data_IF_679064302313
#
_entry.id   IF_679064302313
#
_cell.length_a   1.000
_cell.length_b   1.000
_cell.length_c   1.000
_cell.angle_alpha   90.00
_cell.angle_beta   90.00
_cell.angle_gamma   90.00
#
_symmetry.space_group_name_H-M   'P 1'
#
loop_
_entity.id
_entity.type
_entity.pdbx_description
1 polymer ?
#
# COMPACT_ATOMS: atom_id res chain seq x y z
N UNK A 1 14.29 -20.70 -9.70
CA UNK A 1 12.80 -20.34 -8.64
C UNK A 1 12.85 -18.20 -9.01
N UNK A 2 13.97 -17.90 -9.39
CA UNK A 2 13.73 -16.35 -10.34
C UNK A 2 12.54 -16.46 -11.08
N UNK A 3 12.87 -17.49 -12.05
CA UNK A 3 11.58 -17.51 -13.04
C UNK A 3 10.19 -17.53 -12.62
N UNK A 4 9.32 -18.18 -11.75
CA UNK A 4 8.07 -17.48 -11.12
C UNK A 4 7.58 -16.17 -11.21
N UNK A 5 8.14 -15.15 -10.84
CA UNK A 5 7.77 -13.74 -9.95
C UNK A 5 7.84 -13.52 -11.91
N UNK A 6 9.30 -13.36 -11.97
CA UNK A 6 9.56 -13.00 -13.59
C UNK A 6 8.92 -13.44 -14.60
N UNK A 7 8.20 -14.76 -14.81
CA UNK A 7 7.88 -15.72 -15.83
C UNK A 7 5.89 -15.44 -15.56
N UNK A 8 5.63 -14.51 -14.37
CA UNK A 8 4.45 -14.33 -14.60
C UNK A 8 4.43 -12.71 -14.79
N UNK A 9 5.55 -11.88 -14.69
CA UNK A 9 5.16 -10.33 -15.18
C UNK A 9 5.33 -10.79 -16.66
N UNK A 10 6.57 -11.92 -17.16
CA UNK A 10 6.87 -11.71 -18.42
C UNK A 10 5.83 -12.81 -19.35
N UNK A 11 4.58 -13.68 -18.68
CA UNK A 11 3.42 -14.13 -19.22
C UNK A 11 2.30 -13.50 -19.64
N UNK A 12 2.36 -11.97 -19.16
CA UNK A 12 1.53 -10.96 -19.44
C UNK A 12 2.06 -10.31 -20.91
N UNK A 13 3.91 -10.20 -20.28
CA UNK A 13 4.59 -9.62 -22.12
C UNK A 13 4.50 -10.78 -23.10
N UNK A 14 4.63 -11.76 -22.71
CA UNK A 14 4.61 -12.83 -23.51
C UNK A 14 3.37 -13.34 -24.66
N UNK A 15 2.35 -12.99 -23.80
CA UNK A 15 0.68 -13.28 -24.52
C UNK A 15 0.70 -11.73 -25.50
N UNK A 16 1.36 -10.68 -24.98
CA UNK A 16 1.18 -9.20 -25.62
C UNK A 16 2.39 -9.50 -26.94
N UNK A 17 3.51 -10.58 -26.76
CA UNK A 17 4.86 -10.44 -27.70
C UNK A 17 4.06 -11.21 -28.80
N UNK A 18 3.45 -12.72 -28.26
CA UNK A 18 2.90 -13.58 -28.84
C UNK A 18 1.79 -13.04 -29.90
N UNK A 19 0.86 -12.28 -29.78
CA UNK A 19 -0.03 -11.49 -29.86
C UNK A 19 0.71 -10.94 -31.41
N UNK A 20 1.49 -10.15 -30.99
CA UNK A 20 2.35 -9.19 -31.59
C UNK A 20 3.06 -10.21 -32.93
N UNK A 21 3.82 -11.17 -32.77
CA UNK A 21 4.38 -11.77 -33.28
C UNK A 21 3.95 -12.86 -34.28
N UNK A 22 2.60 -13.04 -33.86
CA UNK A 22 1.54 -14.12 -34.73
C UNK A 22 0.81 -12.77 -35.80
N UNK A 23 0.77 -11.70 -36.20
CA UNK A 23 0.43 -10.57 -36.24
C UNK A 23 1.47 -10.18 -37.44
N UNK A 24 2.64 -10.22 -37.09
CA UNK A 24 3.81 -9.72 -37.64
C UNK A 24 4.34 -10.77 -39.21
N UNK A 25 3.58 -12.08 -39.04
CA UNK A 25 3.49 -13.07 -40.32
C UNK A 25 2.78 -13.11 -40.77
N UNK A 26 1.51 -12.18 -41.41
CA UNK A 26 0.65 -11.73 -42.10
C UNK A 26 0.92 -10.37 -42.88
N UNK A 27 0.98 -10.69 -43.90
CA UNK A 27 1.11 -9.21 -45.30
C UNK A 27 1.04 -7.72 -44.29
N UNK A 28 2.24 -6.61 -44.55
CA UNK A 28 2.04 -5.20 -44.16
C UNK A 28 0.59 -4.93 -45.24
N UNK A 29 0.21 -3.80 -45.05
CA UNK A 29 -0.83 -2.84 -45.87
C UNK A 29 -2.26 -3.47 -45.52
N UNK A 30 -3.33 -2.91 -44.41
CA UNK A 30 -4.72 -2.37 -44.83
C UNK A 30 -5.11 -2.80 -43.37
N UNK A 31 -5.12 -3.10 -42.10
CA UNK A 31 -5.74 -3.25 -41.17
C UNK A 31 -5.29 -2.21 -39.72
N UNK A 32 -4.52 -1.69 -40.01
CA UNK A 32 -4.42 -0.44 -38.54
C UNK A 32 -6.05 0.11 -38.07
N UNK A 33 -6.69 0.19 -39.02
CA UNK A 33 -8.08 0.62 -38.92
C UNK A 33 -9.46 -0.17 -37.63
N UNK A 34 -9.13 -1.56 -37.93
CA UNK A 34 -9.81 -2.20 -37.65
C UNK A 34 -9.96 -2.96 -36.01
N UNK A 35 -8.43 -3.04 -35.50
CA UNK A 35 -8.62 -3.63 -34.10
C UNK A 35 -8.74 -2.12 -33.71
N UNK A 36 -7.99 -0.77 -33.74
CA UNK A 36 -8.22 0.61 -32.91
C UNK A 36 -9.54 0.30 -32.70
N UNK A 37 -10.60 0.26 -33.96
CA UNK A 37 -12.29 0.51 -33.47
C UNK A 37 -13.16 -0.38 -32.69
N UNK A 38 -12.27 -2.35 -32.76
CA UNK A 38 -13.17 -3.23 -31.51
C UNK A 38 -12.31 -3.13 -30.59
N UNK A 39 -11.19 -2.53 -29.86
CA UNK A 39 -10.49 -2.83 -28.94
C UNK A 39 -10.97 -1.32 -28.22
N UNK A 40 -10.94 -0.20 -28.87
CA UNK A 40 -12.14 1.15 -28.23
C UNK A 40 -13.27 1.06 -28.06
N UNK A 41 -14.29 -0.16 -28.72
CA UNK A 41 -15.57 -0.28 -28.92
C UNK A 41 -15.85 -1.25 -27.87
N UNK A 42 -14.96 -2.13 -27.76
CA UNK A 42 -15.35 -2.98 -26.34
C UNK A 42 -15.00 -2.41 -25.09
N UNK A 43 -13.91 -1.44 -25.02
CA UNK A 43 -13.67 -0.17 -23.89
C UNK A 43 -15.14 0.41 -23.73
N UNK A 44 -15.67 1.33 -24.92
CA UNK A 44 -16.65 1.86 -24.82
C UNK A 44 -18.24 1.29 -24.86
N UNK A 45 -17.82 0.07 -24.94
CA UNK A 45 -19.53 -0.82 -24.55
C UNK A 45 -19.73 -1.10 -23.18
N UNK A 46 -18.17 -1.16 -22.46
CA UNK A 46 -18.68 -1.40 -21.20
C UNK A 46 -18.69 -0.25 -20.26
N UNK A 47 -18.23 0.95 -20.90
CA UNK A 47 -18.55 1.95 -20.07
C UNK A 47 -20.16 2.00 -20.45
N UNK A 48 -21.08 2.08 -20.87
CA UNK A 48 -22.32 2.25 -21.07
C UNK A 48 -23.62 1.51 -20.41
N UNK A 49 -22.65 0.45 -19.79
CA UNK A 49 -23.58 -0.39 -19.18
C UNK A 49 -23.47 -0.41 -17.35
N UNK A 50 -22.67 0.07 -17.17
CA UNK A 50 -22.28 0.14 -15.72
C UNK A 50 -22.89 0.98 -14.47
N UNK A 51 -24.37 0.30 -13.80
CA UNK A 51 -24.63 1.08 -13.04
C UNK A 51 -23.74 1.90 -11.51
N UNK A 52 -24.51 2.87 -10.90
CA UNK A 52 -23.39 3.79 -9.95
C UNK A 52 -22.89 3.05 -9.21
N UNK A 53 -22.57 2.68 -8.59
CA UNK A 53 -22.09 1.99 -7.22
C UNK A 53 -21.22 1.55 -7.56
N UNK A 54 -20.23 0.80 -8.32
CA UNK A 54 -19.14 0.17 -8.02
C UNK A 54 -17.37 0.57 -8.44
N UNK A 55 -17.48 1.49 -8.70
CA UNK A 55 -16.39 2.98 -8.38
C UNK A 55 -15.90 3.71 -7.87
N UNK A 56 -15.35 3.21 -6.68
CA UNK A 56 -15.65 4.49 -5.42
C UNK A 56 -14.38 3.76 -4.69
N UNK A 57 -13.85 4.51 -4.22
CA UNK A 57 -12.82 3.59 -2.57
C UNK A 57 -14.20 3.66 -1.45
N UNK A 58 -14.34 3.01 -0.38
CA UNK A 58 -15.24 2.81 -0.19
C UNK A 58 -14.97 3.74 1.15
N UNK A 59 -15.70 4.70 2.05
CA UNK A 59 -15.52 5.21 3.16
C UNK A 59 -15.34 4.66 3.96
N UNK A 60 -14.72 4.61 5.34
CA UNK A 60 -14.63 4.23 6.34
C UNK A 60 -15.91 4.12 7.13
N UNK A 61 -16.15 2.92 8.01
CA UNK A 61 -17.52 2.28 8.38
C UNK A 61 -17.13 2.96 10.32
N UNK A 62 -16.02 3.16 10.70
CA UNK A 62 -16.40 3.58 12.01
C UNK A 62 -16.66 5.11 12.47
N UNK A 63 -17.12 5.47 13.75
CA UNK A 63 -17.99 6.83 14.05
C UNK A 63 -17.18 7.72 13.83
N UNK A 64 -15.84 7.93 13.04
CA UNK A 64 -14.90 9.37 13.29
C UNK A 64 -15.15 9.50 11.54
N UNK A 65 -15.42 10.77 11.69
CA UNK A 65 -14.89 11.33 10.09
C UNK A 65 -13.48 11.58 9.81
N UNK A 66 -12.80 10.82 8.54
CA UNK A 66 -11.32 11.06 7.97
C UNK A 66 -11.16 12.47 7.34
N UNK A 67 -9.75 12.97 8.55
CA UNK A 67 -8.78 13.43 7.77
C UNK A 67 -7.64 12.92 6.81
N UNK A 68 -7.04 14.24 5.85
CA UNK A 68 -5.95 13.63 4.96
C UNK A 68 -5.10 14.59 4.81
N UNK A 69 -3.70 14.77 5.09
CA UNK A 69 -2.49 15.37 5.03
C UNK A 69 -1.74 14.78 4.38
N UNK A 70 -0.68 15.50 3.88
CA UNK A 70 0.65 14.91 3.50
C UNK A 70 1.66 16.08 4.15
N UNK A 71 3.18 15.11 4.85
CA UNK A 71 4.38 15.73 5.46
C UNK A 71 5.66 15.17 4.81
N UNK A 72 6.14 16.16 4.08
CA UNK A 72 7.51 16.11 4.04
C UNK A 72 8.46 16.66 4.74
N UNK A 73 9.68 16.11 5.09
CA UNK A 73 10.59 17.16 5.69
C UNK A 73 12.19 16.85 5.31
N UNK A 74 12.87 17.46 5.45
CA UNK A 74 14.01 17.85 4.86
C UNK A 74 13.97 18.41 3.54
N UNK A 75 15.54 19.08 2.66
CA UNK A 75 15.23 18.91 1.28
C UNK A 75 16.41 17.82 1.05
N UNK A 76 16.38 17.14 1.13
CA UNK A 76 17.26 16.04 0.61
C UNK A 76 16.16 14.70 0.54
N UNK A 77 16.95 13.16 -0.24
CA UNK A 77 16.33 12.25 0.00
C UNK A 77 16.25 11.60 0.92
N UNK A 78 17.19 11.80 2.18
CA UNK A 78 16.96 11.37 3.51
C UNK A 78 15.90 11.78 4.66
N UNK A 79 15.15 12.74 4.08
CA UNK A 79 13.99 13.45 4.73
C UNK A 79 12.88 12.39 4.72
N UNK A 80 11.92 12.11 5.22
CA UNK A 80 10.48 11.73 5.35
C UNK A 80 9.26 12.28 4.47
N UNK A 81 8.42 11.22 3.75
CA UNK A 81 7.40 11.50 3.04
C UNK A 81 6.78 10.78 3.63
N UNK A 82 5.00 11.66 4.29
CA UNK A 82 4.44 10.77 4.68
C UNK A 82 2.70 11.08 3.83
N UNK A 83 1.99 10.08 3.86
CA UNK A 83 0.56 10.95 3.58
C UNK A 83 0.16 10.22 5.19
N UNK A 84 -0.48 11.47 6.17
CA UNK A 84 -1.21 11.08 7.17
C UNK A 84 -2.91 10.78 7.17
N UNK A 85 -3.35 9.80 7.73
CA UNK A 85 -4.90 9.54 7.53
C UNK A 85 -5.53 9.71 9.53
N UNK A 86 -6.36 10.52 9.91
CA UNK A 86 -6.48 10.92 10.69
C UNK A 86 -8.17 11.12 11.41
N UNK A 87 -8.33 10.80 12.59
CA UNK A 87 -10.01 11.29 12.79
C UNK A 87 -10.33 12.55 12.67
N UNK A 88 -10.96 13.58 12.13
CA UNK A 88 -10.83 14.82 11.95
C UNK A 88 -12.02 15.54 12.72
N UNK A 89 -12.27 16.37 12.91
CA UNK A 89 -13.60 17.58 12.88
C UNK A 89 -14.59 17.33 12.13
N UNK A 90 -15.66 17.15 12.16
CA UNK A 90 -16.61 17.15 11.03
C UNK A 90 -16.89 18.32 10.82
N UNK A 91 -15.88 18.69 9.48
CA UNK A 91 -16.17 20.24 8.29
C UNK A 91 -16.89 19.53 7.14
N UNK A 92 -17.67 19.89 6.85
CA UNK A 92 -18.68 20.20 5.78
C UNK A 92 -18.35 20.46 4.65
N UNK A 93 -17.31 21.71 4.65
CA UNK A 93 -16.84 22.38 3.77
C UNK A 93 -15.13 22.06 2.96
N UNK A 94 -14.87 21.03 3.47
CA UNK A 94 -13.61 20.28 3.17
C UNK A 94 -13.65 19.49 2.24
N UNK A 95 -13.11 19.05 0.83
CA UNK A 95 -12.63 19.03 -0.21
C UNK A 95 -12.25 17.24 0.05
N UNK A 96 -13.20 16.03 -0.62
CA UNK A 96 -12.43 15.00 -0.57
C UNK A 96 -10.91 15.23 -1.29
N UNK A 97 -10.12 14.21 -0.49
CA UNK A 97 -8.97 14.24 -1.39
C UNK A 97 -8.35 13.76 -2.66
N UNK A 98 -7.62 14.20 -3.15
CA UNK A 98 -7.90 13.37 -4.70
C UNK A 98 -6.38 12.70 -4.42
N UNK A 99 -6.97 11.44 -4.80
CA UNK A 99 -6.38 9.69 -5.12
C UNK A 99 -4.64 9.88 -5.64
N UNK A 100 -4.45 10.01 -6.95
CA UNK A 100 -3.18 9.90 -6.95
C UNK A 100 -2.75 11.37 -7.35
N UNK A 101 -2.15 12.39 -7.17
CA UNK A 101 -2.13 13.67 -6.81
C UNK A 101 -1.04 14.44 -7.89
N UNK A 102 -0.73 13.97 -8.60
CA UNK A 102 0.59 14.49 -9.64
C UNK A 102 0.64 13.42 -11.18
N UNK A 103 0.79 13.93 -11.98
CA UNK A 103 0.80 13.06 -13.11
C UNK A 103 2.15 12.06 -13.12
N UNK A 104 3.58 12.34 -12.79
CA UNK A 104 4.42 11.49 -12.67
C UNK A 104 4.64 10.29 -11.98
N UNK A 105 3.71 10.34 -11.04
CA UNK A 105 2.90 8.53 -10.61
C UNK A 105 2.48 7.93 -11.37
N UNK A 106 1.85 8.86 -12.82
CA UNK A 106 1.07 7.60 -13.87
C UNK A 106 2.48 7.09 -14.47
N UNK A 107 4.10 7.97 -14.48
CA UNK A 107 5.03 7.75 -15.33
C UNK A 107 5.59 6.62 -14.88
N UNK A 108 5.90 6.73 -13.33
CA UNK A 108 6.36 5.77 -12.43
C UNK A 108 5.45 3.96 -12.22
N UNK A 109 3.96 4.50 -12.28
CA UNK A 109 3.05 3.30 -12.89
C UNK A 109 3.62 2.74 -14.08
N UNK A 110 3.51 3.66 -15.15
CA UNK A 110 3.95 2.95 -16.45
C UNK A 110 5.24 2.15 -16.71
N UNK A 111 6.34 2.74 -15.88
CA UNK A 111 7.67 2.47 -15.95
C UNK A 111 7.77 1.04 -15.45
N UNK A 112 6.69 1.26 -14.10
CA UNK A 112 6.49 -0.57 -13.86
C UNK A 112 5.95 -1.58 -14.27
N UNK A 113 4.82 -1.08 -15.20
CA UNK A 113 3.91 -1.91 -16.02
C UNK A 113 4.63 -2.20 -17.32
N UNK A 114 5.50 -1.64 -17.78
CA UNK A 114 6.64 -1.85 -19.25
C UNK A 114 5.41 -1.38 -20.22
N UNK A 115 4.50 -0.18 -20.02
CA UNK A 115 3.98 0.65 -20.82
C UNK A 115 4.42 1.79 -21.48
N UNK A 116 4.68 2.12 -22.32
CA UNK A 116 4.93 3.59 -22.75
C UNK A 116 4.57 4.96 -22.01
N UNK A 117 5.26 5.37 -21.52
CA UNK A 117 4.79 6.97 -20.24
C UNK A 117 3.37 7.60 -20.64
N UNK A 118 3.85 8.21 -21.97
CA UNK A 118 2.53 9.04 -22.56
C UNK A 118 1.24 8.37 -22.79
N UNK A 119 1.51 6.98 -23.33
CA UNK A 119 -0.10 6.08 -23.29
C UNK A 119 -0.47 5.81 -21.24
N UNK A 120 0.48 5.32 -20.82
CA UNK A 120 0.25 5.65 -19.68
C UNK A 120 -1.01 6.61 -18.85
N UNK A 121 0.19 7.65 -19.00
CA UNK A 121 -0.20 9.10 -18.27
C UNK A 121 -1.81 9.22 -19.08
N UNK A 122 -2.05 9.09 -20.71
CA UNK A 122 -3.69 9.27 -21.25
C UNK A 122 -4.39 8.38 -20.42
N UNK A 123 -3.96 7.01 -20.28
CA UNK A 123 -4.90 5.82 -19.68
C UNK A 123 -4.94 6.50 -18.40
N UNK A 124 -3.91 6.70 -17.48
CA UNK A 124 -4.05 6.92 -16.26
C UNK A 124 -4.88 7.94 -15.51
N UNK A 125 -4.72 9.49 -16.76
CA UNK A 125 -5.46 10.39 -16.48
C UNK A 125 -6.69 10.32 -16.69
N UNK A 126 -7.13 9.30 -17.97
CA UNK A 126 -8.50 9.37 -18.43
C UNK A 126 -9.46 8.60 -17.39
N UNK A 127 -8.65 7.47 -16.64
CA UNK A 127 -9.64 6.44 -15.28
C UNK A 127 -9.34 6.86 -14.39
N UNK A 128 -8.42 7.26 -13.96
CA UNK A 128 -7.95 7.39 -12.75
C UNK A 128 -7.12 9.25 -11.76
N UNK A 129 -7.21 10.08 -12.77
CA UNK A 129 -7.12 11.33 -12.31
C UNK A 129 -8.04 12.39 -11.95
N UNK A 130 -9.15 11.79 -12.06
CA UNK A 130 -10.41 12.35 -11.33
C UNK A 130 -10.73 12.25 -9.94
N UNK A 131 -9.96 10.70 -9.65
CA UNK A 131 -10.83 10.35 -8.61
C UNK A 131 -10.62 10.84 -6.93
N UNK A 132 -11.03 10.57 -6.31
CA UNK A 132 -11.27 11.67 -4.78
C UNK A 132 -10.79 9.87 -4.14
N UNK A 133 -10.62 9.98 -2.58
CA UNK A 133 -10.44 8.84 -1.47
C UNK A 133 -11.35 9.69 -0.87
N UNK A 134 -12.45 9.11 -0.14
CA UNK A 134 -13.57 9.33 0.65
C UNK A 134 -12.85 9.70 2.36
N UNK A 135 -11.35 11.27 2.35
CA UNK A 135 -10.99 11.33 3.09
C UNK A 135 -10.77 13.32 3.03
N UNK A 136 -11.57 14.02 3.93
CA UNK A 136 -11.05 15.47 4.32
C UNK A 136 -9.73 15.75 4.06
N UNK A 137 -9.53 17.00 2.78
CA UNK A 137 -8.13 17.22 2.75
C UNK A 137 -7.81 18.03 3.36
N UNK A 138 -6.65 18.21 4.39
CA UNK A 138 -6.48 19.19 5.20
C UNK A 138 -7.59 19.67 6.62
N UNK A 139 -8.60 18.53 6.58
CA UNK A 139 -9.63 18.89 7.88
C UNK A 139 -8.92 19.08 8.94
N UNK A 140 -9.36 19.70 9.86
CA UNK A 140 -8.47 19.85 11.54
C UNK A 140 -8.87 18.81 12.05
N UNK A 141 -7.31 18.34 12.36
CA UNK A 141 -6.99 16.82 13.96
C UNK A 141 -8.41 17.38 14.27
N UNK A 142 -8.60 16.04 15.04
CA UNK A 142 -9.59 15.86 16.25
C UNK A 142 -9.07 16.47 17.61
N UNK A 143 -8.81 17.02 18.42
CA UNK A 143 -8.32 16.96 19.74
C UNK A 143 -9.42 16.33 20.57
N UNK A 144 -8.73 15.99 22.05
CA UNK A 144 -8.70 15.59 23.44
C UNK A 144 -9.59 14.00 23.53
N UNK A 145 -8.53 13.60 22.32
CA UNK A 145 -8.50 11.85 22.17
C UNK A 145 -6.96 11.45 22.32
N UNK A 146 -6.94 10.64 23.32
CA UNK A 146 -4.75 10.23 22.14
C UNK A 146 -5.12 8.79 21.86
N UNK A 147 -4.94 8.66 20.40
CA UNK A 147 -5.17 8.17 19.33
C UNK A 147 -4.00 6.88 19.43
N UNK A 148 -3.95 5.47 19.03
CA UNK A 148 -3.15 4.43 18.90
C UNK A 148 -2.55 4.86 17.14
N UNK A 149 -1.02 4.69 17.03
CA UNK A 149 -0.22 5.03 15.99
C UNK A 149 -0.60 3.61 15.00
N UNK A 150 -0.29 3.58 13.39
CA UNK A 150 0.04 2.61 12.67
C UNK A 150 0.56 3.44 11.75
N UNK A 151 2.25 2.84 11.72
CA UNK A 151 2.78 3.14 10.45
C UNK A 151 2.68 2.19 9.29
N UNK A 152 2.23 2.66 8.03
CA UNK A 152 1.69 1.91 7.18
C UNK A 152 2.97 1.90 6.02
N UNK A 153 3.36 0.89 5.42
CA UNK A 153 4.12 0.37 3.97
C UNK A 153 3.83 -0.06 3.36
N UNK A 154 3.49 0.99 2.11
CA UNK A 154 3.24 0.23 0.53
C UNK A 154 4.17 -1.05 -0.01
N UNK A 155 3.46 -1.73 -1.54
CA UNK A 155 4.03 -2.51 -1.93
C UNK A 155 5.10 -2.44 -2.75
N UNK A 156 6.13 -2.99 -3.63
CA UNK A 156 6.68 -2.61 -4.65
C UNK A 156 5.69 -1.99 -5.99
N UNK A 157 6.63 -1.21 -6.53
CA UNK A 157 5.42 -0.05 -7.36
C UNK A 157 4.34 0.71 -6.88
N UNK A 158 4.40 0.56 -5.52
CA UNK A 158 3.41 1.57 -4.84
C UNK A 158 3.56 2.84 -4.45
N UNK A 159 3.09 3.66 -3.80
CA UNK A 159 3.73 4.91 -3.29
C UNK A 159 2.16 5.17 -2.42
N UNK A 160 2.74 6.27 -1.30
CA UNK A 160 1.55 6.73 -0.36
C UNK A 160 0.23 6.72 -0.45
N UNK A 161 -0.33 6.86 -1.15
CA UNK A 161 -1.50 7.21 -1.26
C UNK A 161 -2.29 5.47 -1.79
N UNK A 162 -1.82 4.65 -2.65
CA UNK A 162 -2.79 3.36 -2.68
C UNK A 162 -3.12 2.85 -2.04
N UNK A 163 -3.19 2.75 -0.31
CA UNK A 163 -4.20 2.12 0.39
C UNK A 163 -4.36 2.73 1.37
N UNK A 164 -5.77 4.02 0.43
CA UNK A 164 -6.83 4.61 1.33
C UNK A 164 -7.79 3.94 1.65
N UNK A 165 -7.99 2.77 1.51
CA UNK A 165 -9.30 2.32 1.90
C UNK A 165 -8.44 1.63 3.13
N UNK A 166 -7.60 1.26 3.49
CA UNK A 166 -7.19 0.48 4.77
C UNK A 166 -7.05 1.44 5.35
N UNK A 167 -5.91 2.73 5.26
CA UNK A 167 -5.63 3.64 5.81
C UNK A 167 -6.85 4.29 6.55
N UNK A 168 -8.21 5.10 5.84
CA UNK A 168 -9.23 5.28 6.05
C UNK A 168 -10.18 4.52 7.03
N UNK A 169 -10.32 3.22 6.86
CA UNK A 169 -10.89 2.83 7.46
C UNK A 169 -10.23 2.54 8.91
N UNK A 170 -9.01 2.15 9.39
CA UNK A 170 -8.64 2.08 10.44
C UNK A 170 -8.34 3.52 11.13
N UNK A 171 -8.19 5.13 10.31
CA UNK A 171 -8.17 6.00 10.91
C UNK A 171 -10.08 6.41 11.31
N UNK A 172 -11.41 5.74 10.68
CA UNK A 172 -12.69 6.22 10.92
C UNK A 172 -12.93 5.58 11.93
N UNK A 173 -12.01 4.16 12.50
CA UNK A 173 -11.77 3.91 13.95
C UNK A 173 -10.95 4.07 14.91
N UNK A 174 -10.80 5.46 14.80
CA UNK A 174 -10.09 6.00 16.01
C UNK A 174 -8.62 5.68 15.93
N UNK A 175 -7.61 5.33 14.48
CA UNK A 175 -5.84 5.61 14.48
C UNK A 175 -6.04 6.78 13.97
N UNK A 176 -4.91 7.23 14.16
CA UNK A 176 -3.78 8.08 12.96
C UNK A 176 -3.34 7.22 12.40
N UNK A 177 -3.16 7.04 11.23
CA UNK A 177 -2.50 6.15 10.22
C UNK A 177 -1.11 6.86 9.28
N UNK A 178 -0.38 6.93 8.90
CA UNK A 178 1.17 7.28 8.39
C UNK A 178 1.52 6.28 7.39
N UNK A 179 1.07 6.68 6.49
CA UNK A 179 1.23 5.90 5.05
C UNK A 179 2.86 6.28 4.61
N UNK A 180 3.90 5.80 4.84
CA UNK A 180 5.34 6.12 4.24
C UNK A 180 5.33 6.06 2.70
N UNK A 181 6.02 6.72 2.27
CA UNK A 181 6.57 6.97 0.71
C UNK A 181 8.19 6.42 0.72
N UNK A 182 8.10 5.45 0.08
CA UNK A 182 9.86 4.73 0.56
C UNK A 182 10.39 5.65 -1.09
N UNK A 183 12.19 5.52 -0.22
CA UNK A 183 12.98 6.30 -1.35
C UNK A 183 13.91 5.58 -1.43
N UNK A 184 13.61 3.99 -1.39
CA UNK A 184 14.50 3.04 -2.15
C UNK A 184 14.67 2.90 -3.41
N UNK A 185 13.47 3.58 -4.02
CA UNK A 185 13.95 2.97 -5.34
C UNK A 185 12.52 2.03 -5.82
N UNK A 186 11.97 1.47 -4.81
CA UNK A 186 10.66 0.66 -4.88
C UNK A 186 9.71 1.15 -5.28
N UNK A 187 9.04 2.58 -4.61
CA UNK A 187 8.08 3.36 -5.16
C UNK A 187 8.09 3.21 -6.68
N UNK A 188 7.04 3.35 -7.13
CA UNK A 188 6.68 3.35 -8.96
C UNK A 188 6.89 5.30 -8.99
N UNK A 189 7.13 6.20 -8.20
CA UNK A 189 7.17 7.41 -8.34
C UNK A 189 7.43 7.73 -6.99
N UNK A 190 8.65 8.64 -6.94
CA UNK A 190 8.48 9.59 -5.35
C UNK A 190 9.54 10.75 -5.82
N UNK A 191 9.54 11.80 -4.80
CA UNK A 191 9.97 12.76 -5.05
C UNK A 191 10.37 13.36 -3.85
N UNK A 192 11.73 14.67 -3.91
CA UNK A 192 12.38 15.14 -2.65
C UNK A 192 12.18 16.75 -3.36
N UNK A 193 12.12 17.59 -2.20
CA UNK A 193 12.15 19.14 -2.57
C UNK A 193 13.65 19.21 -2.46
N UNK A 194 14.71 20.10 -3.60
CA UNK A 194 15.86 20.16 -3.27
C UNK A 194 15.82 21.57 -3.08
N UNK A 195 16.72 22.08 -1.91
CA UNK A 195 16.87 23.32 -1.35
C UNK A 195 17.74 24.00 -2.97
N UNK A 196 17.14 25.17 -3.21
CA UNK A 196 18.38 25.53 -4.67
C UNK A 196 19.36 26.72 -3.98
N UNK A 197 20.75 25.83 -3.25
CA UNK A 197 21.84 26.79 -3.26
C UNK A 197 22.27 28.01 -3.42
N UNK A 198 21.72 28.13 -4.68
CA UNK A 198 22.07 29.19 -5.17
C UNK A 198 21.38 30.86 -5.16
N UNK A 199 20.38 30.82 -4.52
CA UNK A 199 19.52 32.01 -4.33
C UNK A 199 19.86 32.50 -3.52
N UNK A 200 20.36 33.90 -2.73
CA UNK A 200 20.80 34.64 -1.56
C UNK A 200 19.50 34.47 -0.63
N UNK A 201 18.29 34.59 -1.41
CA UNK A 201 16.92 34.21 -0.83
C UNK A 201 16.62 32.76 -0.48
N UNK A 202 15.55 32.10 0.13
CA UNK A 202 15.30 30.78 0.50
C UNK A 202 13.45 31.34 -0.30
N UNK A 203 13.64 30.24 -1.13
CA UNK A 203 12.59 30.30 -2.56
C UNK A 203 11.25 30.07 -1.99
N UNK A 204 10.20 30.54 -2.07
CA UNK A 204 9.10 30.12 -1.46
C UNK A 204 8.41 29.44 -1.98
N UNK A 205 7.83 28.42 -0.56
CA UNK A 205 7.57 26.74 -0.78
C UNK A 205 6.90 26.33 -2.43
N UNK A 206 5.86 27.73 -2.65
CA UNK A 206 5.66 27.06 -4.34
C UNK A 206 6.65 26.95 -5.49
N UNK A 207 7.72 27.54 -5.27
CA UNK A 207 8.89 27.11 -6.16
C UNK A 207 10.00 26.12 -5.54
N UNK A 208 9.55 25.55 -4.81
CA UNK A 208 11.04 24.67 -4.65
C UNK A 208 11.11 23.18 -5.56
N UNK A 209 12.41 23.01 -6.13
CA UNK A 209 12.67 21.83 -7.21
C UNK A 209 12.35 20.75 -6.39
N UNK A 210 11.30 19.85 -7.55
CA UNK A 210 10.96 18.40 -6.95
C UNK A 210 11.77 17.85 -7.89
N UNK A 211 12.98 17.33 -7.15
CA UNK A 211 13.13 15.80 -7.86
C UNK A 211 12.67 14.56 -7.70
N UNK A 212 12.80 14.01 -8.92
CA UNK A 212 11.66 12.46 -8.86
C UNK A 212 12.53 11.50 -8.90
N UNK A 213 12.42 10.40 -8.43
CA UNK A 213 13.14 9.35 -7.68
C UNK A 213 11.95 8.16 -8.69
N UNK A 214 12.29 7.39 -9.62
CA UNK A 214 11.10 6.83 -10.17
C UNK A 214 11.59 4.92 -10.12
N UNK A 215 10.99 4.20 -10.13
CA UNK A 215 11.54 2.43 -9.77
C UNK A 215 12.11 2.30 -10.29
N UNK A 216 13.14 1.94 -10.24
CA UNK A 216 14.25 0.74 -10.46
C UNK A 216 14.33 -0.33 -10.80
N UNK A 217 14.41 -0.70 -12.24
CA UNK A 217 14.03 -2.22 -12.80
C UNK A 217 15.57 -3.30 -12.55
N UNK A 218 15.17 -4.20 -11.67
CA UNK A 218 16.52 -4.64 -12.03
C UNK A 218 17.15 -4.89 -12.86
N UNK A 219 18.56 -5.01 -12.85
CA UNK A 219 19.42 -5.17 -14.12
C UNK A 219 19.66 -6.33 -14.46
N UNK A 220 20.07 -7.07 -15.54
CA UNK A 220 20.20 -8.39 -15.98
C UNK A 220 20.98 -8.98 -15.15
N UNK A 221 22.30 -8.67 -14.79
CA UNK A 221 23.26 -9.37 -13.72
C UNK A 221 23.75 -8.84 -12.22
N UNK A 222 21.98 -7.58 -11.64
CA UNK A 222 21.91 -7.56 -10.54
C UNK A 222 21.58 -8.80 -9.32
N UNK A 223 22.09 -8.90 -8.52
CA UNK A 223 21.85 -10.01 -7.10
C UNK A 223 20.55 -8.99 -6.68
N UNK A 224 19.04 -9.70 -6.99
CA UNK A 224 18.14 -8.98 -6.47
C UNK A 224 18.09 -9.30 -5.00
N UNK A 225 18.82 -10.78 -4.37
CA UNK A 225 18.50 -10.78 -3.01
C UNK A 225 19.03 -9.78 -2.34
N UNK A 226 20.65 -9.07 -2.57
CA UNK A 226 21.27 -8.19 -1.84
C UNK A 226 20.41 -7.03 -1.98
N UNK A 227 20.02 -6.71 -3.47
CA UNK A 227 19.46 -5.13 -3.31
C UNK A 227 17.58 -5.19 -2.69
N UNK A 228 17.13 -6.53 -2.61
CA UNK A 228 15.71 -6.38 -1.75
C UNK A 228 16.10 -6.16 -0.24
N UNK A 229 17.13 -6.98 -0.07
CA UNK A 229 17.38 -6.78 1.38
C UNK A 229 18.04 -5.53 1.90
N UNK A 230 18.81 -4.81 0.92
CA UNK A 230 19.19 -3.28 0.94
C UNK A 230 18.03 -2.29 1.37
N UNK A 231 17.01 -2.17 0.34
CA UNK A 231 15.68 -1.88 0.07
C UNK A 231 14.73 -2.25 1.68
N UNK A 232 15.08 -3.85 1.70
CA UNK A 232 13.54 -4.00 3.14
C UNK A 232 13.89 -3.29 4.40
N UNK A 233 15.81 -3.01 4.34
CA UNK A 233 16.47 -2.48 5.95
C UNK A 233 16.07 -1.16 5.56
N UNK A 234 16.42 -0.24 4.05
CA UNK A 234 16.11 0.97 4.65
C UNK A 234 14.42 1.72 4.80
N UNK A 235 13.78 0.80 4.03
CA UNK A 235 12.38 1.23 4.65
C UNK A 235 11.57 0.62 5.76
N UNK A 236 12.46 -0.06 6.57
CA UNK A 236 12.30 -0.36 7.81
C UNK A 236 12.89 1.07 8.64
N UNK A 237 14.23 1.72 8.25
CA UNK A 237 14.71 2.86 9.04
C UNK A 237 13.99 4.53 8.59
N UNK A 238 12.88 3.93 7.46
CA UNK A 238 12.34 5.18 6.96
C UNK A 238 11.21 4.86 7.95
N UNK A 239 11.00 3.57 8.05
CA UNK A 239 9.49 3.83 8.83
C UNK A 239 9.70 3.92 10.32
N UNK A 240 10.71 3.73 10.78
CA UNK A 240 11.26 4.15 12.34
C UNK A 240 11.66 5.90 12.35
N UNK A 241 11.80 6.38 11.16
CA UNK A 241 12.24 7.86 11.56
C UNK A 241 10.97 8.82 11.27
N UNK A 242 10.10 7.98 10.31
CA UNK A 242 8.22 8.58 10.58
C UNK A 242 7.85 8.40 12.06
N UNK A 243 7.96 7.52 12.76
CA UNK A 243 7.56 7.19 14.08
C UNK A 243 8.31 8.24 14.78
N UNK A 244 9.54 8.46 14.99
CA UNK A 244 10.21 9.25 15.58
C UNK A 244 9.60 11.15 15.01
N UNK A 245 9.63 10.81 13.84
CA UNK A 245 8.81 12.43 13.34
C UNK A 245 7.50 12.80 14.62
N UNK A 246 6.76 12.49 14.42
CA UNK A 246 5.55 12.29 14.91
C UNK A 246 5.42 12.16 16.05
N UNK A 247 6.42 11.71 17.32
CA UNK A 247 6.75 11.64 18.31
C UNK A 247 7.31 13.03 19.25
N UNK A 248 8.15 13.72 18.20
CA UNK A 248 8.67 15.08 18.29
C UNK A 248 7.48 15.99 18.12
N UNK A 249 6.38 15.64 16.71
CA UNK A 249 5.10 16.50 16.64
C UNK A 249 4.38 16.39 17.81
N UNK A 250 4.07 14.97 18.08
CA UNK A 250 3.25 15.02 19.37
C UNK A 250 4.09 15.30 20.87
N UNK A 251 5.17 16.00 21.09
CA UNK A 251 5.69 16.41 22.05
C UNK A 251 5.75 17.75 21.77
N UNK A 252 4.91 18.61 21.00
CA UNK A 252 5.01 20.01 20.89
C UNK A 252 6.10 20.26 19.66
N UNK A 253 7.00 20.22 19.05
CA UNK A 253 7.71 20.37 17.86
C UNK A 253 7.38 21.10 16.68
N UNK A 254 7.25 22.06 16.77
CA UNK A 254 6.80 22.72 15.16
C UNK A 254 7.63 21.33 14.06
N UNK A 255 6.25 20.99 13.32
CA UNK A 255 6.48 20.10 12.12
C UNK A 255 7.22 21.02 11.07
N UNK A 256 8.16 20.80 10.97
CA UNK A 256 9.15 21.41 9.56
C UNK A 256 8.56 20.62 8.01
N UNK A 257 7.77 21.30 7.43
CA UNK A 257 6.32 20.46 6.79
C UNK A 257 7.22 21.41 5.57
N UNK A 258 8.09 20.84 4.33
CA UNK A 258 8.46 21.56 3.35
C UNK A 258 7.04 22.06 2.23
N UNK A 259 6.14 20.46 2.22
CA UNK A 259 5.09 21.64 1.27
C UNK A 259 3.84 22.29 1.98
N UNK A 260 3.80 23.84 0.87
CA UNK A 260 3.17 24.40 1.27
C UNK A 260 1.37 24.07 1.18
N UNK A 261 1.19 23.19 3.13
CA UNK A 261 -0.12 23.09 3.02
C UNK A 261 -0.50 24.03 4.29
N UNK A 262 -1.43 23.92 4.13
CA UNK A 262 -2.42 24.50 5.27
C UNK A 262 -2.94 23.78 6.76
N UNK A 263 -2.10 23.02 7.12
CA UNK A 263 -2.87 22.02 7.99
C UNK A 263 -1.89 22.39 9.44
N UNK A 264 -2.60 22.42 10.41
CA UNK A 264 -2.49 22.97 11.80
C UNK A 264 -1.04 22.21 13.04
N UNK A 265 -0.23 21.48 12.66
CA UNK A 265 0.16 20.14 13.01
C UNK A 265 0.73 20.76 14.51
N UNK A 266 0.34 21.70 15.50
CA UNK A 266 -0.02 22.01 16.57
C UNK A 266 -1.05 21.15 17.28
N UNK A 267 -2.17 20.95 16.43
CA UNK A 267 -3.08 19.98 16.74
C UNK A 267 -2.61 18.70 17.38
N UNK A 268 -1.69 17.90 17.11
CA UNK A 268 -1.16 16.65 16.90
C UNK A 268 -0.54 16.55 18.68
N UNK A 269 0.19 17.62 19.61
CA UNK A 269 0.49 17.82 20.57
C UNK A 269 -0.57 16.88 21.72
N UNK A 270 0.54 15.95 22.07
CA UNK A 270 -0.25 15.24 23.08
C UNK A 270 -1.63 14.35 22.21
N UNK A 271 -1.69 14.00 20.84
CA UNK A 271 -2.67 13.05 20.56
C UNK A 271 -2.11 11.85 20.17
N UNK A 272 -1.23 11.19 20.13
CA UNK A 272 -0.87 9.86 20.09
C UNK A 272 -0.11 9.37 21.58
N UNK A 273 -1.17 7.91 21.30
CA UNK A 273 -0.69 6.93 22.43
C UNK A 273 0.72 6.33 22.28
N UNK A 274 1.30 7.15 23.13
CA UNK A 274 2.85 6.44 23.10
C UNK A 274 2.85 4.89 22.81
N UNK A 275 2.16 4.08 23.82
CA UNK A 275 2.17 3.27 23.95
C UNK A 275 1.08 2.33 23.11
N UNK A 276 0.59 2.71 22.21
CA UNK A 276 -0.42 1.63 21.66
C UNK A 276 0.28 2.19 19.74
N UNK A 277 1.50 1.35 19.65
CA UNK A 277 2.53 1.53 17.90
C UNK A 277 2.45 0.40 17.52
N UNK A 278 1.67 0.40 16.07
CA UNK A 278 1.72 -0.85 15.08
C UNK A 278 2.26 -0.47 13.73
N UNK A 279 2.99 -1.76 13.34
CA UNK A 279 3.98 -1.82 12.23
C UNK A 279 2.31 -2.22 11.04
N UNK A 280 2.38 -1.86 9.74
CA UNK A 280 1.07 -2.72 9.28
C UNK A 280 2.05 -2.06 7.35
N UNK A 281 1.48 -3.19 6.53
CA UNK A 281 1.96 -3.48 5.12
C UNK A 281 1.84 -4.60 4.20
N UNK A 282 1.72 -3.97 3.02
CA UNK A 282 1.44 -4.65 2.23
C UNK A 282 2.97 -5.11 1.35
N UNK A 283 2.78 -6.42 0.84
CA UNK A 283 3.33 -7.36 -0.01
C UNK A 283 4.96 -7.14 0.07
N UNK A 284 5.50 -5.84 -0.09
CA UNK A 284 7.13 -5.79 0.11
C UNK A 284 6.79 -4.83 1.41
N UNK A 285 6.18 -3.89 1.47
CA UNK A 285 5.74 -3.42 2.93
C UNK A 285 5.18 -4.53 3.92
N UNK A 286 4.89 -5.47 4.26
CA UNK A 286 4.59 -6.60 5.20
C UNK A 286 5.85 -6.77 5.22
N UNK A 287 7.10 -7.07 4.51
CA UNK A 287 7.94 -7.51 4.47
C UNK A 287 9.03 -5.80 5.78
N UNK A 288 8.64 -4.74 5.29
CA UNK A 288 9.27 -3.83 5.89
C UNK A 288 8.59 -3.98 6.99
N UNK A 289 7.17 -3.83 7.58
CA UNK A 289 6.46 -4.03 8.88
C UNK A 289 7.23 -4.98 9.78
N UNK A 290 7.29 -6.10 8.63
CA UNK A 290 8.60 -7.37 10.01
C UNK A 290 9.93 -7.05 10.02
N UNK A 291 10.57 -6.34 9.63
CA UNK A 291 11.94 -5.84 9.70
C UNK A 291 11.83 -4.64 10.45
N UNK A 292 10.89 -3.92 10.18
CA UNK A 292 10.68 -2.92 11.82
C UNK A 292 10.37 -2.91 12.73
N UNK A 293 9.58 -4.49 12.97
CA UNK A 293 9.66 -5.23 14.45
C UNK A 293 10.71 -5.41 15.20
N UNK A 294 11.66 -6.07 14.07
CA UNK A 294 12.96 -6.16 14.59
C UNK A 294 13.67 -5.58 14.70
N UNK A 295 13.91 -4.09 14.59
CA UNK A 295 14.73 -3.27 14.81
C UNK A 295 14.50 -2.30 15.77
N UNK A 296 13.26 -2.26 16.34
CA UNK A 296 12.32 -1.22 17.36
C UNK A 296 11.89 -1.60 18.11
N UNK A 297 11.66 -1.59 19.33
CA UNK A 297 10.64 -2.75 20.11
C UNK A 297 9.45 -1.42 20.65
N UNK A 298 9.52 -0.37 20.22
CA UNK A 298 8.53 0.23 20.30
C UNK A 298 6.89 0.66 19.63
N UNK A 299 7.30 -0.55 18.45
CA UNK A 299 6.17 -1.38 17.34
C UNK A 299 5.76 -2.21 18.50
N UNK A 300 5.02 -2.60 19.13
CA UNK A 300 3.76 -3.44 20.02
C UNK A 300 3.60 -4.39 19.11
N UNK A 301 3.05 -4.32 17.75
CA UNK A 301 2.61 -5.57 17.06
C UNK A 301 2.79 -5.40 15.49
N UNK A 302 2.54 -6.17 14.68
CA UNK A 302 2.75 -5.89 13.07
C UNK A 302 1.33 -6.69 12.67
N UNK A 303 0.95 -6.08 11.17
CA UNK A 303 0.11 -6.69 10.95
C UNK A 303 0.40 -6.88 8.71
N UNK A 304 0.97 -8.31 8.73
CA UNK A 304 1.36 -8.35 7.25
C UNK A 304 0.60 -8.37 6.03
N UNK A 305 -0.43 -7.91 5.27
CA UNK A 305 -0.82 -8.10 3.97
C UNK A 305 -0.07 -8.70 3.07
N UNK A 306 -0.46 -9.90 2.97
CA UNK A 306 -0.21 -10.72 1.77
C UNK A 306 1.56 -10.68 1.05
N UNK A 307 1.94 -10.88 2.57
CA UNK A 307 3.57 -10.97 2.31
C UNK A 307 4.54 -11.63 1.25
N UNK A 308 5.37 -10.59 1.05
CA UNK A 308 6.92 -10.96 -0.03
C UNK A 308 7.68 -11.43 0.87
N UNK A 309 8.28 -12.44 1.23
CA UNK A 309 9.16 -12.50 2.38
C UNK A 309 10.52 -12.82 1.90
N UNK A 310 10.72 -12.85 0.45
CA UNK A 310 11.66 -12.81 -0.04
C UNK A 310 12.85 -11.71 0.20
N UNK A 311 12.85 -10.59 0.68
CA UNK A 311 13.49 -9.34 1.16
C UNK A 311 14.23 -9.70 2.37
N UNK A 312 13.87 -10.45 3.23
CA UNK A 312 13.79 -10.37 4.52
C UNK A 312 15.50 -11.98 4.51
N UNK A 313 16.06 -11.72 5.68
CA UNK A 313 17.29 -12.25 6.25
C UNK A 313 16.93 -13.52 6.84
N UNK A 314 17.34 -14.72 7.53
CA UNK A 314 17.15 -15.91 7.81
C UNK A 314 17.33 -14.89 9.66
N UNK A 315 18.19 -14.49 9.51
CA UNK A 315 18.51 -13.40 11.20
C UNK A 315 17.42 -12.59 11.53
N UNK A 316 16.24 -12.50 11.03
CA UNK A 316 15.41 -11.43 10.84
C UNK A 316 14.31 -12.16 12.08
N UNK A 317 14.16 -13.07 11.49
CA UNK A 317 12.76 -14.51 12.43
C UNK A 317 13.33 -14.17 13.66
N UNK A 318 14.03 -14.75 14.19
CA UNK A 318 14.41 -14.69 15.99
C UNK A 318 14.18 -13.53 16.78
N UNK A 319 14.41 -11.83 15.75
CA UNK A 319 14.34 -11.03 16.92
C UNK A 319 12.85 -10.52 16.79
N UNK A 320 11.95 -11.34 16.26
CA UNK A 320 10.55 -10.65 16.12
C UNK A 320 9.82 -11.48 17.31
N UNK A 321 9.60 -10.55 18.74
CA UNK A 321 8.94 -10.59 19.92
C UNK A 321 7.73 -10.32 19.43
N UNK A 322 7.22 -9.55 19.03
CA UNK A 322 5.77 -8.88 19.24
C UNK A 322 4.79 -10.19 18.31
N UNK A 323 3.75 -9.78 18.89
CA UNK A 323 2.60 -10.55 17.64
C UNK A 323 2.89 -10.12 16.64
N UNK A 324 2.66 -11.05 15.60
CA UNK A 324 2.65 -10.79 14.22
C UNK A 324 0.88 -10.98 13.49
N UNK A 325 0.41 -10.74 12.47
CA UNK A 325 -1.02 -11.16 11.85
C UNK A 325 -0.55 -11.20 10.34
N UNK A 326 -0.57 -12.29 10.05
CA UNK A 326 -0.65 -12.54 8.36
C UNK A 326 -2.36 -12.60 7.62
N UNK A 327 -2.70 -11.56 6.73
CA UNK A 327 -3.70 -11.98 5.81
C UNK A 327 -3.07 -11.84 4.75
N UNK A 328 -3.46 -13.35 3.81
CA UNK A 328 -2.70 -13.49 2.73
C UNK A 328 -4.29 -13.77 1.62
N UNK A 329 -4.28 -12.97 0.12
CA UNK A 329 -4.77 -13.85 -0.72
C UNK A 329 -4.51 -14.89 -1.19
N UNK A 330 -5.36 -15.86 -1.68
CA UNK A 330 -5.75 -17.00 -1.93
C UNK A 330 -4.91 -17.26 -2.84
N UNK A 331 -4.91 -16.62 -4.07
CA UNK A 331 -4.04 -16.40 -5.25
C UNK A 331 -2.89 -16.32 -5.38
N UNK A 332 -2.35 -15.62 -4.82
CA UNK A 332 -0.93 -14.75 -4.59
C UNK A 332 0.42 -15.61 -4.20
N UNK A 333 -0.24 -16.45 -2.95
CA UNK A 333 1.25 -17.35 -2.04
C UNK A 333 1.39 -18.81 -3.01
N UNK A 334 2.72 -19.27 -2.56
CA UNK A 334 2.97 -20.37 -2.87
C UNK A 334 3.83 -20.74 -1.65
N UNK A 335 4.23 -21.90 -1.94
CA UNK A 335 4.58 -23.18 -0.57
C UNK A 335 5.74 -22.51 -0.25
N UNK A 336 6.92 -22.11 -0.62
CA UNK A 336 8.14 -21.74 -0.32
C UNK A 336 7.77 -20.00 0.98
N UNK A 337 7.23 -19.42 0.06
CA UNK A 337 6.62 -18.17 0.26
C UNK A 337 6.28 -18.45 1.98
N UNK A 338 5.15 -19.34 2.68
CA UNK A 338 4.49 -19.53 3.41
C UNK A 338 5.19 -20.26 4.37
N UNK A 339 6.68 -21.17 3.85
CA UNK A 339 7.25 -21.80 4.56
C UNK A 339 8.16 -20.63 5.12
N UNK A 340 8.52 -19.60 4.49
CA UNK A 340 9.47 -18.48 5.15
C UNK A 340 8.29 -17.78 5.99
N UNK A 341 6.99 -17.11 6.08
CA UNK A 341 6.26 -16.92 7.27
C UNK A 341 6.26 -18.17 8.25
N UNK A 342 6.37 -19.16 8.33
CA UNK A 342 6.06 -20.23 9.23
C UNK A 342 7.33 -20.16 10.01
N UNK A 343 8.55 -19.71 9.44
CA UNK A 343 9.50 -20.00 10.37
C UNK A 343 9.41 -18.82 11.57
N UNK A 344 8.32 -17.33 11.43
CA UNK A 344 8.30 -16.78 12.30
C UNK A 344 7.33 -17.20 13.62
N UNK A 345 7.15 -18.49 13.44
CA UNK A 345 6.13 -18.79 14.22
C UNK A 345 7.00 -19.83 15.82
N UNK A 346 7.08 -19.45 16.75
CA UNK A 346 7.76 -19.58 17.67
C UNK A 346 7.00 -19.41 19.08
N UNK A 347 7.39 -20.96 20.08
CA UNK A 347 6.47 -21.14 21.66
C UNK A 347 6.40 -19.67 22.44
N UNK A 348 5.26 -19.45 22.92
CA UNK A 348 5.07 -18.48 23.95
C UNK A 348 4.75 -17.09 23.14
N UNK A 349 4.68 -17.10 21.58
CA UNK A 349 4.30 -15.87 20.50
C UNK A 349 2.80 -15.96 19.62
N UNK A 350 2.45 -15.10 19.71
CA UNK A 350 1.37 -15.27 18.92
C UNK A 350 1.57 -14.66 17.78
N UNK A 351 1.29 -15.73 17.03
CA UNK A 351 1.28 -15.83 15.53
C UNK A 351 -0.37 -16.32 14.71
N UNK A 352 -1.26 -15.50 13.99
CA UNK A 352 -2.31 -15.53 13.56
C UNK A 352 -2.17 -15.55 12.51
N UNK A 353 -2.28 -16.55 11.14
CA UNK A 353 -2.28 -16.51 9.51
C UNK A 353 -3.87 -16.56 9.12
N UNK A 354 -4.56 -16.18 8.32
CA UNK A 354 -5.53 -16.21 7.39
C UNK A 354 -5.36 -16.15 5.78
N UNK A 355 -6.15 -16.61 5.27
CA UNK A 355 -6.65 -16.44 3.78
C UNK A 355 -7.81 -16.03 3.11
N UNK A 356 -7.67 -14.92 2.25
CA UNK A 356 -9.24 -14.83 2.21
C UNK A 356 -9.51 -15.39 0.88
N UNK A 357 -10.41 -16.27 0.68
CA UNK A 357 -10.72 -16.94 -0.23
C UNK A 357 -11.32 -15.96 -1.40
N UNK A 358 -11.13 -16.63 -2.43
CA UNK A 358 -11.58 -15.59 -3.94
C UNK A 358 -10.48 -14.61 -4.11
N UNK A 359 -9.64 -13.95 -3.25
CA UNK A 359 -8.77 -12.92 -3.48
C UNK A 359 -7.48 -13.03 -4.38
N UNK A 360 -7.23 -12.15 -4.65
CA UNK A 360 -6.17 -11.75 -5.26
C UNK A 360 -4.95 -10.59 -4.49
N UNK A 361 -3.84 -10.89 -5.08
CA UNK A 361 -2.77 -10.07 -4.44
C UNK A 361 -3.28 -8.58 -4.35
N UNK A 362 -3.96 -7.78 -5.67
CA UNK A 362 -4.31 -6.69 -5.65
C UNK A 362 -5.84 -6.24 -4.98
N UNK A 363 -5.93 -7.05 -3.95
CA UNK A 363 -7.23 -7.08 -3.63
C UNK A 363 -6.96 -6.04 -2.25
N UNK A 364 -6.03 -5.84 -1.64
CA UNK A 364 -5.89 -5.18 -0.48
C UNK A 364 -5.39 -3.55 -1.04
N UNK A 365 -4.75 -2.80 -2.20
CA UNK A 365 -4.13 -2.10 -2.62
C UNK A 365 -5.59 -1.10 -3.40
N UNK A 366 -6.10 0.39 -3.62
CA UNK A 366 -6.87 0.50 -4.12
C UNK A 366 -7.48 0.50 -5.34
N UNK A 367 -6.86 0.18 -6.36
CA UNK A 367 -6.78 -0.30 -7.44
C UNK A 367 -7.88 -1.15 -7.78
N UNK A 368 -8.05 -2.19 -7.21
CA UNK A 368 -9.17 -3.05 -7.26
C UNK A 368 -10.51 -2.36 -7.50
N UNK A 369 -10.92 -1.21 -6.59
CA UNK A 369 -12.52 -0.42 -6.83
C UNK A 369 -12.48 0.18 -8.12
N UNK A 370 -11.28 -0.21 -9.17
CA UNK A 370 -11.55 0.99 -10.18
C UNK A 370 -11.71 0.07 -11.53
N UNK A 371 -11.04 -1.63 -11.45
CA UNK A 371 -11.30 -2.43 -12.45
C UNK A 371 -12.51 -2.51 -12.51
N UNK A 372 -12.96 -2.77 -13.87
CA UNK A 372 -14.57 -2.98 -13.91
C UNK A 372 -14.63 -4.86 -14.21
N UNK A 373 -15.73 -5.63 -13.88
CA UNK A 373 -15.16 -6.91 -13.24
C UNK A 373 -14.80 -8.01 -14.55
N UNK A 374 -15.17 -7.68 -15.51
CA UNK A 374 -14.67 -8.16 -17.07
C UNK A 374 -12.78 -8.03 -17.32
N UNK A 375 -12.21 -6.42 -17.26
CA UNK A 375 -11.01 -6.07 -17.14
C UNK A 375 -10.30 -6.22 -15.93
N UNK A 376 -10.80 -6.21 -14.73
CA UNK A 376 -10.25 -6.75 -13.53
C UNK A 376 -10.36 -7.95 -13.46
N UNK A 377 -10.84 -8.69 -13.83
CA UNK A 377 -10.11 -10.50 -13.48
C UNK A 377 -9.10 -10.68 -14.71
N UNK A 378 -9.68 -9.97 -15.94
CA UNK A 378 -8.62 -10.13 -16.72
C UNK A 378 -7.12 -10.24 -16.63
N UNK A 379 -6.79 -8.61 -15.78
CA UNK A 379 -5.43 -8.30 -15.58
C UNK A 379 -5.34 -8.37 -14.02
N UNK A 380 -5.88 -9.46 -13.32
CA UNK A 380 -5.83 -10.21 -12.17
C UNK A 380 -5.94 -8.85 -11.18
N UNK A 381 -6.38 -7.71 -10.96
CA UNK A 381 -7.16 -6.75 -10.08
C UNK A 381 -8.09 -6.59 -9.35
N UNK A 382 -9.02 -7.55 -9.62
CA UNK A 382 -10.04 -8.12 -9.23
C UNK A 382 -10.03 -9.77 -8.94
N UNK A 383 -10.19 -10.40 -7.77
CA UNK A 383 -10.67 -11.87 -7.46
C UNK A 383 -11.81 -12.45 -7.94
N UNK A 384 -12.06 -13.45 -7.51
CA UNK A 384 -13.68 -14.18 -7.23
C UNK A 384 -14.90 -13.34 -6.45
N UNK A 385 -13.78 -12.95 -5.34
CA UNK A 385 -14.40 -11.77 -4.13
C UNK A 385 -14.60 -10.69 -4.66
N UNK A 386 -15.92 -10.33 -4.57
CA UNK A 386 -16.13 -8.80 -4.32
C UNK A 386 -15.22 -7.87 -3.25
N UNK A 387 -14.31 -6.99 -3.97
CA UNK A 387 -13.41 -6.38 -3.11
C UNK A 387 -13.70 -5.25 -2.11
N UNK A 388 -15.00 -5.03 -1.85
CA UNK A 388 -15.38 -4.07 -0.86
C UNK A 388 -15.60 -5.48 0.42
N UNK A 389 -15.72 -6.49 0.04
CA UNK A 389 -16.24 -7.84 1.16
C UNK A 389 -14.66 -8.52 1.11
N UNK A 390 -13.67 -8.48 0.32
CA UNK A 390 -12.36 -8.40 0.79
C UNK A 390 -11.54 -7.35 1.59
N UNK A 391 -11.99 -6.51 1.29
CA UNK A 391 -11.20 -5.13 1.88
C UNK A 391 -11.69 -5.37 3.61
N UNK A 392 -13.56 -5.65 3.83
CA UNK A 392 -13.91 -5.63 5.11
C UNK A 392 -13.44 -6.67 5.71
N UNK A 393 -13.10 -7.61 5.18
CA UNK A 393 -12.61 -9.00 6.15
C UNK A 393 -11.07 -8.61 6.37
N UNK A 394 -10.31 -8.43 5.92
CA UNK A 394 -8.78 -7.84 6.09
C UNK A 394 -8.76 -6.78 7.09
N UNK A 395 -10.00 -5.69 7.44
CA UNK A 395 -9.97 -4.86 7.72
C UNK A 395 -10.46 -4.92 9.33
N UNK A 396 -11.64 -5.74 9.75
CA UNK A 396 -12.03 -6.48 10.74
C UNK A 396 -10.89 -7.50 11.15
N UNK A 397 -10.60 -7.91 10.78
CA UNK A 397 -9.15 -9.02 11.14
C UNK A 397 -8.33 -8.22 11.60
N UNK A 398 -7.68 -7.10 11.36
CA UNK A 398 -6.80 -6.07 11.60
C UNK A 398 -7.02 -5.26 12.94
N UNK A 399 -8.59 -4.72 12.89
CA UNK A 399 -9.06 -4.47 14.24
C UNK A 399 -8.89 -5.05 15.37
N UNK A 400 -9.70 -6.27 14.99
CA UNK A 400 -9.67 -7.49 16.52
C UNK A 400 -8.18 -7.74 16.81
N UNK A 401 -7.40 -8.10 16.03
CA UNK A 401 -5.83 -8.17 16.33
C UNK A 401 -5.30 -6.68 16.87
N UNK A 402 -5.20 -5.73 16.48
CA UNK A 402 -5.00 -4.57 17.20
C UNK A 402 -5.82 -3.96 18.61
N UNK A 403 -7.12 -4.20 18.86
CA UNK A 403 -7.45 -4.25 19.91
C UNK A 403 -6.53 -5.31 20.63
N UNK A 404 -6.68 -6.70 20.75
CA UNK A 404 -6.00 -7.58 21.26
C UNK A 404 -4.63 -7.34 21.84
N UNK A 405 -4.04 -6.64 20.95
CA UNK A 405 -2.29 -6.92 21.22
C UNK A 405 -2.38 -5.08 21.27
N UNK A 406 -2.58 -4.03 21.42
CA UNK A 406 -2.74 -2.49 21.90
C UNK A 406 -3.25 -2.66 22.91
N UNK A 407 -4.24 -3.40 23.44
CA UNK A 407 -5.51 -2.95 24.66
C UNK A 407 -6.58 -1.91 24.79
N UNK A 408 -6.64 -1.77 23.20
CA UNK A 408 -7.97 -0.99 22.70
C UNK A 408 -9.33 -1.59 23.96
N UNK A 409 -9.70 -0.34 23.90
CA UNK A 409 -11.23 -0.22 24.99
C UNK A 409 -12.27 -0.11 23.67
N UNK A 410 -12.39 -0.95 22.59
CA UNK A 410 -13.48 -0.95 21.86
C UNK A 410 -13.95 -1.76 21.61
N UNK A 411 -15.31 -2.14 20.26
CA UNK A 411 -15.86 -3.75 20.51
C UNK A 411 -15.21 -4.17 19.18
N UNK A 412 -14.03 -3.94 18.81
CA UNK A 412 -13.40 -5.05 17.80
C UNK A 412 -13.43 -6.43 18.12
N UNK A 413 -13.33 -7.16 19.15
CA UNK A 413 -13.28 -8.24 19.58
C UNK A 413 -14.40 -9.18 19.19
N UNK A 414 -15.38 -8.25 18.46
CA UNK A 414 -16.50 -8.86 18.09
C UNK A 414 -15.97 -9.65 16.62
N UNK A 415 -14.59 -9.52 16.11
CA UNK A 415 -14.55 -10.06 15.00
C UNK A 415 -13.37 -11.20 15.73
N UNK A 416 -13.03 -11.59 16.71
CA UNK A 416 -12.16 -12.48 17.15
C UNK A 416 -12.15 -13.47 16.14
N UNK A 417 -13.31 -14.29 15.91
CA UNK A 417 -13.68 -15.01 15.31
C UNK A 417 -12.68 -15.45 13.96
N UNK A 418 -12.80 -14.20 13.44
CA UNK A 418 -11.58 -13.83 12.30
C UNK A 418 -10.16 -14.15 11.80
N UNK A 419 -9.73 -13.93 13.39
CA UNK A 419 -8.62 -14.00 13.66
C UNK A 419 -7.73 -15.64 13.74
N UNK A 420 -9.46 -16.59 13.71
CA UNK A 420 -8.72 -17.68 13.47
C UNK A 420 -9.29 -18.50 12.94
N UNK A 421 -9.44 -17.58 11.33
CA UNK A 421 -9.95 -18.43 10.20
C UNK A 421 -11.70 -18.76 9.88
N UNK A 422 -12.18 -18.06 11.37
CA UNK A 422 -13.53 -18.72 11.39
C UNK A 422 -14.73 -17.54 10.19
N UNK A 423 -15.10 -17.39 9.62
CA UNK A 423 -15.97 -16.36 8.84
C UNK A 423 -16.45 -16.91 7.30
N UNK A 424 -17.57 -16.37 6.59
CA UNK A 424 -17.48 -16.62 5.23
C UNK A 424 -16.57 -16.04 4.52
N UNK A 425 -15.84 -16.61 3.55
CA UNK A 425 -15.03 -16.50 2.84
C UNK A 425 -13.25 -16.12 3.78
N UNK A 426 -13.38 -16.61 5.02
CA UNK A 426 -11.66 -16.72 5.37
C UNK A 426 -11.37 -18.26 5.58
N UNK A 427 -10.42 -18.48 5.43
CA UNK A 427 -9.65 -20.02 5.38
C UNK A 427 -8.61 -19.67 6.96
N UNK A 428 -8.93 -21.00 8.05
CA UNK A 428 -7.72 -20.56 8.79
C UNK A 428 -6.29 -21.22 8.34
N UNK A 429 -5.32 -20.16 8.40
CA UNK A 429 -4.03 -20.33 8.16
C UNK A 429 -4.11 -20.13 6.46
N UNK A 430 -3.50 -21.06 5.92
CA UNK A 430 -3.10 -21.06 4.26
C UNK A 430 -3.85 -22.16 3.66
N UNK A 431 -4.49 -21.87 2.23
CA UNK A 431 -4.96 -23.05 1.61
C UNK A 431 -3.90 -23.36 0.51
N UNK A 432 -2.44 -23.34 0.73
CA UNK A 432 -1.22 -24.01 0.40
C UNK A 432 -0.79 -25.43 0.72
N UNK A 433 -0.90 -26.60 -0.33
CA UNK A 433 -0.56 -27.69 0.40
C UNK A 433 1.43 -27.35 0.65
N UNK A 434 1.35 -28.00 2.16
CA UNK A 434 3.09 -27.39 2.47
C UNK A 434 3.71 -29.24 2.68
N UNK A 435 2.73 -30.34 1.98
CA UNK A 435 3.13 -31.84 2.37
C UNK A 435 4.79 -31.60 1.40
N UNK A 436 5.72 -32.26 2.34
CA UNK A 436 7.18 -32.42 1.48
C UNK A 436 6.60 -33.61 0.07
N UNK A 437 6.83 -32.85 -1.05
CA UNK A 437 6.71 -34.15 -2.93
C UNK A 437 8.00 -34.72 -1.79
N UNK A 438 7.60 -36.18 -2.15
CA UNK A 438 8.61 -37.04 -1.74
C UNK A 438 9.41 -37.01 -3.52
N UNK A 439 10.74 -36.76 -2.99
CA UNK A 439 12.22 -37.14 -4.21
C UNK A 439 11.77 -37.72 -5.26
N UNK A 440 11.74 -38.23 -6.03
CA UNK A 440 11.76 -38.65 -7.35
C UNK A 440 12.67 -38.31 -7.71
#
# INVERSE_FOLDING_TARGET
MSTMYTKRALSFSREVHSLLRTYKKRSASRMTGQFHNTLVTKICQSSKQMGSNSQRIPEGKGPYSVGCTDLMTGYSIQGIFLRLYYPSQNCMNNEDTTWIPRKEYYYGLSDFLNIYRKLGEFIFARYVGSVTCPAKWNAEFKPGEKYPLIIFSHGLGAFRTLYSAICIEMASQGFVVAAVEHRDQSSSATYYCKENSNLEAKPPPSELHKEWIYYRKLKANEDEVSLRRKQVQQRADECIRALDLLLEINSGNPAMNVLPLNFNWSLLKDSIDLQKIAAMGHSFGAATAIETLSKDARFQCGIALDAWMFPLSDEVYPKIHQPLLFINSEKFQWAVNILEMKKLNCKGRERKMITIKGSVHQSFPDFTFFAGNIVGKFFKLKGDIDPKTAIDISNKASLAFLQKHLGLSKDFNQWDPLLDGEGLNVIPDTNIDLTPVASE
#
